data_IF_812484215368
#
_entry.id   IF_812484215368
#
_cell.length_a   1.000
_cell.length_b   1.000
_cell.length_c   1.000
_cell.angle_alpha   90.00
_cell.angle_beta   90.00
_cell.angle_gamma   90.00
#
_symmetry.space_group_name_H-M   'P 1'
#
loop_
_entity.id
_entity.type
_entity.pdbx_description
1 polymer ?
#
# COMPACT_ATOMS: atom_id res chain seq x y z
N UNK A 1 7.52 -4.28 -10.31
CA UNK A 1 6.02 -5.03 -10.97
C UNK A 1 6.46 -5.07 -12.70
N UNK A 2 6.18 -3.45 -13.00
CA UNK A 2 6.87 -3.80 -14.40
C UNK A 2 7.63 -4.49 -15.32
N UNK A 3 8.86 -4.28 -14.47
CA UNK A 3 10.12 -4.86 -15.28
C UNK A 3 10.08 -6.30 -15.16
N UNK A 4 9.32 -6.88 -13.86
CA UNK A 4 9.10 -8.64 -14.28
C UNK A 4 8.40 -8.62 -14.75
N UNK A 5 6.95 -8.15 -15.19
CA UNK A 5 6.13 -8.10 -16.17
C UNK A 5 6.62 -8.46 -17.48
N UNK A 6 7.17 -7.64 -18.04
CA UNK A 6 8.40 -7.39 -19.37
C UNK A 6 9.47 -8.17 -19.55
N UNK A 7 10.22 -8.89 -18.59
CA UNK A 7 11.14 -10.02 -18.38
C UNK A 7 10.55 -10.95 -18.03
N UNK A 8 9.15 -11.20 -17.76
CA UNK A 8 8.01 -12.52 -18.21
C UNK A 8 7.67 -12.81 -19.76
N UNK A 9 7.57 -11.78 -20.38
CA UNK A 9 7.07 -12.19 -21.65
C UNK A 9 8.05 -11.28 -22.44
N UNK A 10 9.47 -11.68 -22.61
CA UNK A 10 10.45 -11.95 -23.42
C UNK A 10 10.30 -12.94 -24.19
N UNK A 11 10.11 -12.52 -25.71
CA UNK A 11 9.66 -13.76 -26.98
C UNK A 11 8.40 -12.98 -27.28
N UNK A 12 7.65 -12.38 -26.79
CA UNK A 12 6.28 -11.95 -27.54
C UNK A 12 6.88 -9.94 -27.80
N UNK A 13 6.20 -9.66 -28.61
CA UNK A 13 6.01 -8.68 -29.31
C UNK A 13 5.44 -7.59 -28.65
N UNK A 14 4.98 -7.67 -27.05
CA UNK A 14 4.66 -6.86 -26.45
C UNK A 14 5.59 -5.92 -25.48
N UNK A 15 4.93 -4.66 -25.82
CA UNK A 15 5.67 -3.57 -25.26
C UNK A 15 5.29 -2.19 -24.72
N UNK A 16 3.91 -2.67 -24.80
CA UNK A 16 3.01 -1.51 -24.00
C UNK A 16 2.77 -1.88 -22.60
N UNK A 17 2.96 -0.93 -21.76
CA UNK A 17 2.11 -1.08 -20.55
C UNK A 17 1.45 -0.21 -19.92
N UNK A 18 0.13 -0.26 -19.46
CA UNK A 18 -1.20 0.10 -19.00
C UNK A 18 -0.89 1.16 -17.53
N UNK A 19 -1.34 2.20 -17.39
CA UNK A 19 -1.29 2.62 -15.99
C UNK A 19 -2.89 3.68 -15.99
N UNK A 20 -3.49 2.79 -14.55
CA UNK A 20 -4.45 3.91 -14.44
C UNK A 20 -3.82 5.61 -13.83
N UNK A 21 -4.77 6.55 -14.53
CA UNK A 21 -4.75 7.69 -14.55
C UNK A 21 -5.01 7.95 -13.06
N UNK A 22 -5.97 6.99 -12.60
CA UNK A 22 -6.00 7.27 -10.78
C UNK A 22 -5.13 6.71 -10.26
N UNK A 23 -3.64 6.23 -10.61
CA UNK A 23 -2.34 6.26 -10.10
C UNK A 23 -2.15 7.81 -8.67
N UNK A 24 -1.56 8.01 -7.70
CA UNK A 24 -0.95 8.33 -7.99
C UNK A 24 0.01 8.94 -8.63
N UNK A 25 0.15 10.40 -8.78
CA UNK A 25 0.86 11.23 -9.72
C UNK A 25 2.68 10.98 -9.94
N UNK A 26 2.86 10.55 -8.19
CA UNK A 26 4.34 10.28 -8.50
C UNK A 26 4.84 8.97 -8.92
N UNK A 27 3.72 8.01 -8.88
CA UNK A 27 4.19 6.58 -9.03
C UNK A 27 4.28 6.63 -10.66
N UNK A 28 3.17 7.12 -11.11
CA UNK A 28 3.36 7.62 -12.68
C UNK A 28 5.08 8.14 -13.46
N UNK A 29 5.50 8.91 -12.71
CA UNK A 29 6.00 9.60 -12.95
C UNK A 29 7.97 8.58 -12.81
N UNK A 30 7.29 7.99 -11.88
CA UNK A 30 8.39 7.02 -11.65
C UNK A 30 8.76 5.92 -12.62
N UNK A 31 7.04 5.24 -12.96
CA UNK A 31 7.11 4.39 -14.25
C UNK A 31 7.72 4.88 -15.35
N UNK A 32 7.71 6.30 -15.86
CA UNK A 32 8.28 6.93 -17.11
C UNK A 32 9.47 6.72 -16.69
N UNK A 33 9.99 7.13 -15.52
CA UNK A 33 11.83 7.05 -15.82
C UNK A 33 11.93 5.58 -15.97
N UNK A 34 11.44 4.94 -15.34
CA UNK A 34 12.24 3.28 -15.56
C UNK A 34 11.03 2.63 -16.58
N UNK A 35 10.31 3.30 -17.72
CA UNK A 35 10.39 2.81 -19.29
C UNK A 35 11.12 3.02 -19.96
N UNK A 36 11.39 4.40 -19.65
CA UNK A 36 11.87 4.57 -20.95
C UNK A 36 13.70 4.48 -21.30
N UNK A 37 14.38 4.00 -20.76
CA UNK A 37 15.44 3.48 -21.20
C UNK A 37 15.60 1.75 -21.78
N UNK A 38 13.87 1.21 -21.41
CA UNK A 38 13.56 -0.26 -21.81
C UNK A 38 12.84 -0.14 -22.85
N UNK A 39 12.35 1.12 -23.67
CA UNK A 39 11.57 1.12 -24.69
C UNK A 39 10.48 0.51 -24.21
N UNK A 40 9.98 0.90 -23.25
CA UNK A 40 8.42 0.64 -23.22
C UNK A 40 7.50 1.22 -23.43
N UNK A 41 6.50 1.43 -24.40
CA UNK A 41 5.56 2.39 -24.21
C UNK A 41 4.42 2.35 -22.75
N UNK A 42 3.98 3.47 -22.35
CA UNK A 42 3.30 3.89 -21.72
C UNK A 42 1.95 4.37 -21.69
N UNK A 43 0.95 3.79 -21.88
CA UNK A 43 -0.77 3.83 -21.63
C UNK A 43 -0.91 4.56 -20.63
N UNK A 44 -1.64 5.91 -20.74
CA UNK A 44 -1.89 6.19 -19.49
C UNK A 44 -3.07 6.93 -19.61
N UNK A 45 -4.15 5.82 -19.32
CA UNK A 45 -5.70 6.52 -19.41
C UNK A 45 -6.69 6.14 -17.72
N UNK A 46 -8.23 5.93 -18.52
CA UNK A 46 -9.20 5.53 -17.37
C UNK A 46 -8.66 4.28 -17.59
N UNK A 47 -9.22 3.34 -16.58
CA UNK A 47 -9.51 2.11 -16.08
C UNK A 47 -10.64 1.62 -17.26
N UNK A 48 -11.88 1.92 -17.36
CA UNK A 48 -12.91 2.04 -17.97
C UNK A 48 -12.72 1.96 -19.86
N UNK A 49 -11.63 2.95 -20.05
CA UNK A 49 -11.82 2.69 -21.50
C UNK A 49 -10.50 2.22 -22.41
N UNK A 50 -9.65 1.52 -21.23
CA UNK A 50 -8.52 0.48 -21.65
C UNK A 50 -8.95 -0.61 -23.07
N UNK A 51 -8.91 -0.46 -23.98
CA UNK A 51 -8.61 -1.69 -25.03
C UNK A 51 -7.51 -2.99 -24.62
N UNK A 52 -7.86 -3.82 -24.05
CA UNK A 52 -6.98 -5.09 -23.96
C UNK A 52 -6.23 -5.84 -25.02
N UNK A 53 -5.76 -4.94 -25.67
CA UNK A 53 -4.96 -5.50 -27.15
C UNK A 53 -3.65 -6.36 -27.08
N UNK A 54 -3.41 -6.83 -27.20
CA UNK A 54 -2.13 -7.95 -28.08
C UNK A 54 -0.56 -7.00 -28.00
N UNK A 55 -0.62 -5.83 -27.63
CA UNK A 55 0.26 -4.80 -27.45
C UNK A 55 0.93 -4.93 -25.91
N UNK A 56 -0.32 -4.51 -25.00
CA UNK A 56 -0.53 -4.52 -23.27
C UNK A 56 0.87 -6.34 -22.55
N UNK A 57 1.54 -5.87 -22.02
CA UNK A 57 2.09 -7.02 -21.68
C UNK A 57 1.73 -7.47 -20.24
N UNK A 58 1.20 -5.73 -19.27
CA UNK A 58 1.10 -5.64 -18.04
C UNK A 58 0.49 -4.06 -17.91
N UNK A 59 -0.05 -4.16 -16.30
CA UNK A 59 -1.07 -3.34 -16.34
C UNK A 59 -0.64 -2.43 -14.62
N UNK A 60 -0.54 -1.72 -14.45
CA UNK A 60 -1.13 -1.23 -12.55
C UNK A 60 -2.43 -0.07 -12.53
N UNK A 61 -3.34 -0.47 -11.78
CA UNK A 61 -4.41 -0.37 -11.13
C UNK A 61 -4.17 0.37 -9.87
N UNK A 62 -4.41 1.70 -9.28
CA UNK A 62 -4.26 1.50 -8.29
C UNK A 62 -5.60 1.38 -6.99
N UNK A 63 -5.70 1.15 -5.35
CA UNK A 63 -6.51 0.91 -4.56
C UNK A 63 -6.15 0.85 -3.71
N UNK A 64 -6.90 1.65 -2.63
CA UNK A 64 -7.91 2.82 -3.46
C UNK A 64 -6.80 3.22 -4.06
N UNK A 65 -8.18 3.91 -5.06
CA UNK A 65 -7.59 5.00 -6.08
C UNK A 65 -6.71 5.88 -5.45
N UNK A 66 -6.24 7.55 -6.18
CA UNK A 66 -5.02 8.42 -5.74
C UNK A 66 -6.52 9.42 -5.16
N UNK A 67 -7.81 9.12 -5.69
CA UNK A 67 -8.66 9.69 -5.79
C UNK A 67 -9.51 10.19 -4.50
N UNK A 68 -9.33 8.69 -3.66
CA UNK A 68 -10.10 8.19 -2.39
C UNK A 68 -11.11 6.70 -3.26
N UNK A 69 -11.37 7.17 -4.39
CA UNK A 69 -12.98 5.57 -4.61
C UNK A 69 -12.05 4.37 -4.63
N UNK A 70 -12.97 3.45 -4.38
CA UNK A 70 -12.61 2.29 -4.58
C UNK A 70 -13.96 1.34 -5.22
N UNK A 71 -12.92 0.99 -6.15
CA UNK A 71 -13.30 0.26 -7.53
C UNK A 71 -12.77 -0.83 -7.40
N UNK A 72 -14.22 -2.08 -7.80
CA UNK A 72 -13.77 -3.29 -8.08
C UNK A 72 -13.43 -3.56 -9.42
N UNK A 73 -12.12 -4.28 -9.39
CA UNK A 73 -11.31 -4.60 -10.41
C UNK A 73 -11.73 -5.63 -10.55
N UNK A 74 -12.29 -7.03 -10.24
CA UNK A 74 -12.44 -8.44 -10.37
C UNK A 74 -12.08 -8.79 -11.81
N UNK A 75 -13.39 -8.00 -12.44
CA UNK A 75 -13.79 -8.18 -13.92
C UNK A 75 -12.54 -8.05 -15.19
N UNK A 76 -12.41 -6.96 -14.47
CA UNK A 76 -10.92 -6.59 -15.65
C UNK A 76 -9.85 -6.88 -15.56
N UNK A 77 -9.80 -7.66 -14.14
CA UNK A 77 -8.22 -8.37 -13.77
C UNK A 77 -8.77 -9.60 -14.71
N UNK A 78 -10.26 -10.19 -14.56
CA UNK A 78 -9.99 -11.68 -15.41
C UNK A 78 -9.87 -11.34 -16.75
N UNK A 79 -10.73 -10.19 -17.83
CA UNK A 79 -10.51 -10.13 -18.90
C UNK A 79 -8.85 -9.86 -19.02
N UNK A 80 -7.64 -8.90 -18.58
CA UNK A 80 -6.61 -9.18 -18.48
C UNK A 80 -5.92 -10.52 -18.61
N UNK A 81 -6.41 -11.82 -17.67
CA UNK A 81 -5.48 -12.42 -17.39
C UNK A 81 -6.33 -13.49 -18.63
N UNK A 82 -7.34 -13.19 -19.48
CA UNK A 82 -7.65 -14.08 -20.73
C UNK A 82 -7.21 -13.70 -22.03
N UNK A 83 -6.61 -12.60 -22.25
CA UNK A 83 -5.44 -11.35 -22.84
C UNK A 83 -4.14 -11.85 -22.50
N UNK A 84 -3.84 -12.60 -21.71
CA UNK A 84 -2.52 -12.73 -20.78
C UNK A 84 -1.61 -11.56 -20.74
N UNK A 85 -2.43 -10.36 -19.76
CA UNK A 85 -2.02 -9.09 -19.32
C UNK A 85 -1.75 -9.32 -18.11
N UNK A 86 -0.65 -9.43 -17.75
CA UNK A 86 -0.43 -8.77 -15.90
C UNK A 86 -0.64 -7.75 -15.31
N UNK A 87 -1.25 -8.15 -14.07
CA UNK A 87 -1.71 -6.98 -13.64
C UNK A 87 -1.67 -6.85 -11.78
N UNK A 88 -0.80 -5.74 -11.33
CA UNK A 88 -0.40 -5.12 -10.72
C UNK A 88 -1.70 -4.18 -9.74
N UNK A 89 -1.77 -4.43 -8.85
CA UNK A 89 -2.59 -3.30 -7.82
C UNK A 89 -1.47 -2.59 -7.14
N UNK A 90 -1.39 -1.37 -7.34
CA UNK A 90 -0.78 -0.64 -5.85
C UNK A 90 -1.87 -0.22 -4.81
N UNK A 91 -1.24 -0.57 -3.24
CA UNK A 91 -2.49 -0.45 -2.65
C UNK A 91 -1.91 0.22 -1.13
N UNK A 92 -2.81 0.28 -0.49
CA UNK A 92 -2.74 0.93 1.30
C UNK A 92 -3.26 -0.64 2.21
N UNK A 93 -2.30 -0.99 3.00
CA UNK A 93 -2.13 -1.82 3.94
C UNK A 93 -3.15 -2.03 4.63
N UNK A 94 -3.56 -0.82 5.49
CA UNK A 94 -4.96 -0.03 6.42
C UNK A 94 -5.97 -0.62 5.54
N UNK A 95 -6.27 -0.13 4.44
CA UNK A 95 -7.28 -0.77 3.67
C UNK A 95 -7.79 -1.87 3.11
N UNK A 96 -6.44 -3.29 3.15
CA UNK A 96 -6.83 -4.02 2.56
C UNK A 96 -6.83 -4.89 4.06
N UNK A 97 -7.12 -4.06 4.92
CA UNK A 97 -7.23 -5.07 6.42
C UNK A 97 -8.64 -5.25 6.34
N UNK A 98 -9.96 -4.37 5.66
CA UNK A 98 -11.53 -4.67 5.00
C UNK A 98 -12.01 -4.61 4.08
N UNK A 99 -10.65 -4.30 2.96
CA UNK A 99 -11.29 -4.48 1.58
C UNK A 99 -10.75 -5.82 0.95
N UNK A 100 -11.60 -6.57 0.15
CA UNK A 100 -11.11 -7.54 -0.49
C UNK A 100 -9.53 -6.90 -1.35
N UNK A 101 -8.75 -7.97 -1.07
CA UNK A 101 -7.89 -7.97 -1.82
C UNK A 101 -7.15 -8.49 -2.68
N UNK A 102 -5.64 -7.67 -3.31
CA UNK A 102 -5.60 -8.11 -4.56
C UNK A 102 -5.67 -9.64 -5.09
N UNK A 103 -5.42 -10.42 -4.36
CA UNK A 103 -5.39 -12.00 -4.54
C UNK A 103 -6.74 -12.51 -5.00
N UNK A 104 -7.55 -12.02 -3.91
CA UNK A 104 -8.92 -12.30 -4.05
C UNK A 104 -9.35 -11.68 -5.67
N UNK A 105 -8.99 -10.23 -5.71
CA UNK A 105 -9.27 -10.33 -6.94
C UNK A 105 -8.85 -11.36 -8.45
N UNK A 106 -7.60 -12.09 -8.08
CA UNK A 106 -6.91 -12.66 -8.73
C UNK A 106 -5.78 -11.79 -9.22
N UNK A 107 -5.28 -10.79 -8.53
CA UNK A 107 -3.94 -9.77 -9.76
C UNK A 107 -2.86 -10.83 -9.32
N UNK A 108 -1.84 -10.37 -10.41
CA UNK A 108 -0.18 -11.29 -10.27
C UNK A 108 0.59 -11.02 -9.24
N UNK A 109 0.49 -9.03 -9.02
CA UNK A 109 1.42 -8.54 -7.50
C UNK A 109 0.43 -7.70 -6.87
N UNK A 110 1.46 -7.59 -5.94
CA UNK A 110 0.71 -5.80 -5.13
C UNK A 110 1.82 -5.26 -4.53
N UNK A 111 1.94 -4.02 -4.68
CA UNK A 111 3.27 -2.85 -4.20
C UNK A 111 2.62 -1.88 -3.30
N UNK A 112 2.90 -1.83 -2.36
CA UNK A 112 2.75 -0.57 -1.60
C UNK A 112 3.97 -0.01 -0.46
N UNK A 113 3.25 0.72 0.45
CA UNK A 113 4.08 1.07 1.61
C UNK A 113 4.15 0.77 3.13
N UNK A 114 4.93 0.67 3.59
CA UNK A 114 3.88 0.38 5.32
C UNK A 114 3.85 1.51 6.14
N UNK A 115 4.00 2.52 5.57
CA UNK A 115 3.62 3.65 6.52
C UNK A 115 2.26 3.49 7.39
N UNK A 116 1.10 2.93 6.80
CA UNK A 116 -0.15 2.82 7.86
C UNK A 116 0.13 1.57 9.05
N UNK A 117 1.26 1.35 8.83
CA UNK A 117 1.79 0.12 10.27
C UNK A 117 3.25 0.52 10.73
N UNK A 118 2.29 2.06 11.44
CA UNK A 118 3.20 2.65 12.24
C UNK A 118 4.62 3.30 11.85
N UNK A 119 4.94 3.41 10.51
CA UNK A 119 6.38 4.38 9.99
C UNK A 119 6.08 5.79 9.70
N UNK A 120 6.85 7.07 10.69
CA UNK A 120 5.78 8.05 10.64
C UNK A 120 6.34 8.57 9.08
N UNK A 121 5.72 10.14 8.94
CA UNK A 121 6.18 10.45 7.44
C UNK A 121 7.67 11.17 7.43
N UNK A 122 8.51 11.51 8.31
CA UNK A 122 8.98 11.99 8.46
C UNK A 122 9.85 12.95 7.53
N UNK A 123 8.46 14.17 7.04
CA UNK A 123 8.90 15.41 5.95
C UNK A 123 9.35 14.58 4.90
N UNK A 124 8.44 13.24 4.34
CA UNK A 124 8.66 12.86 3.10
C UNK A 124 9.76 11.71 3.30
N UNK A 125 10.56 11.53 4.23
CA UNK A 125 11.66 10.46 5.04
C UNK A 125 11.67 9.05 4.21
N UNK A 126 12.63 7.90 5.08
CA UNK A 126 12.57 6.77 3.86
C UNK A 126 11.30 5.81 3.95
N UNK A 127 11.01 5.49 3.10
CA UNK A 127 10.04 4.63 2.93
C UNK A 127 10.38 3.09 3.40
N UNK A 128 9.74 2.02 3.94
CA UNK A 128 9.49 0.28 3.82
C UNK A 128 8.64 0.13 2.56
N UNK A 129 8.83 -0.39 1.52
CA UNK A 129 8.40 -0.64 1.09
C UNK A 129 7.59 -2.18 0.57
N UNK A 130 6.13 -2.57 0.03
CA UNK A 130 6.10 -4.37 0.35
C UNK A 130 5.70 -4.29 -1.33
N UNK A 131 6.12 -5.73 -1.65
CA UNK A 131 5.88 -6.39 -2.85
C UNK A 131 5.43 -8.18 -2.40
N UNK A 132 4.21 -7.86 -3.24
CA UNK A 132 3.45 -9.56 -3.11
C UNK A 132 3.13 -9.65 -4.26
N UNK A 133 3.65 -10.82 -4.70
CA UNK A 133 3.29 -11.82 -5.63
C UNK A 133 2.82 -13.17 -5.78
N UNK A 134 2.15 -14.04 -6.59
CA UNK A 134 2.02 -15.13 -6.94
C UNK A 134 3.31 -16.56 -6.77
N UNK A 135 3.40 -17.29 -6.56
CA UNK A 135 5.05 -18.23 -6.87
C UNK A 135 5.19 -18.54 -8.04
N UNK A 136 4.58 -18.27 -9.33
CA UNK A 136 5.13 -17.66 -10.40
C UNK A 136 6.19 -16.43 -10.74
N UNK A 137 6.01 -16.01 -10.06
CA UNK A 137 7.43 -14.77 -10.28
C UNK A 137 8.40 -15.01 -9.31
N UNK A 138 8.45 -15.92 -8.02
CA UNK A 138 9.44 -16.03 -7.21
C UNK A 138 10.85 -16.29 -7.14
N UNK A 139 11.01 -16.53 -9.16
CA UNK A 139 12.50 -16.39 -9.75
C UNK A 139 12.67 -14.58 -9.99
N UNK A 140 11.70 -14.08 -10.30
CA UNK A 140 11.69 -12.57 -10.92
C UNK A 140 11.82 -11.36 -9.91
N UNK A 141 10.86 -11.84 -8.63
CA UNK A 141 10.55 -10.68 -7.99
C UNK A 141 12.27 -10.05 -7.37
N UNK A 142 12.24 -8.58 -7.30
CA UNK A 142 13.14 -7.93 -6.80
C UNK A 142 13.63 -8.39 -5.11
N UNK A 143 14.58 -7.77 -4.51
CA UNK A 143 14.59 -8.56 -3.44
C UNK A 143 15.07 -9.55 -3.08
N UNK A 144 16.21 -9.67 -1.70
CA UNK A 144 16.07 -11.29 -0.89
C UNK A 144 15.30 -12.30 -0.86
N UNK A 145 15.03 -13.43 -1.00
CA UNK A 145 13.97 -14.46 -0.34
C UNK A 145 15.05 -15.34 0.39
N UNK A 146 14.64 -15.20 1.98
CA UNK A 146 15.26 -15.58 3.23
C UNK A 146 14.62 -17.29 3.19
N UNK A 147 14.81 -18.36 3.01
CA UNK A 147 13.95 -19.06 3.75
C UNK A 147 14.49 -20.02 4.82
N UNK A 148 13.29 -21.04 5.33
CA UNK A 148 13.73 -21.81 6.42
C UNK A 148 14.75 -22.86 6.72
N UNK A 149 15.46 -22.94 7.53
CA UNK A 149 16.61 -24.30 7.17
C UNK A 149 16.54 -25.67 8.75
N UNK A 150 17.27 -25.46 8.64
CA UNK A 150 17.63 -26.68 10.27
C UNK A 150 19.46 -26.31 9.77
N UNK A 151 20.22 -25.62 11.22
CA UNK A 151 21.45 -25.95 11.45
C UNK A 151 21.75 -27.48 11.78
N UNK A 152 23.41 -27.77 11.72
CA UNK A 152 23.81 -29.42 12.65
C UNK A 152 22.76 -29.85 13.77
N UNK A 153 22.33 -29.04 14.63
CA UNK A 153 21.39 -29.45 15.46
C UNK A 153 20.19 -29.81 15.21
N UNK A 154 19.65 -29.67 14.00
CA UNK A 154 18.70 -29.58 13.75
C UNK A 154 17.68 -28.32 14.23
N UNK A 155 17.88 -27.47 14.85
CA UNK A 155 17.12 -26.22 15.48
C UNK A 155 17.29 -25.34 13.76
N UNK A 156 16.06 -24.14 14.42
CA UNK A 156 15.77 -23.72 13.26
C UNK A 156 16.61 -22.18 12.69
N UNK A 157 17.04 -22.73 11.69
CA UNK A 157 17.99 -21.71 10.79
C UNK A 157 16.97 -21.11 10.27
N UNK A 158 18.04 -19.82 9.44
CA UNK A 158 17.50 -19.03 8.38
C UNK A 158 18.57 -18.82 7.35
N UNK A 159 18.47 -18.80 6.03
CA UNK A 159 19.42 -18.95 4.94
C UNK A 159 18.56 -18.16 3.74
N UNK A 160 19.65 -17.64 3.14
CA UNK A 160 19.44 -16.73 1.32
C UNK A 160 19.06 -18.07 1.16
N UNK A 161 17.83 -17.94 0.32
CA UNK A 161 17.01 -18.60 -0.57
C UNK A 161 16.53 -18.40 -2.27
N UNK A 162 16.93 -19.21 -2.83
CA UNK A 162 17.42 -19.22 -4.58
C UNK A 162 18.33 -17.82 -4.62
N UNK A 163 19.62 -18.34 -4.29
CA UNK A 163 20.69 -17.86 -4.13
C UNK A 163 21.40 -17.64 -5.88
N UNK A 164 20.36 -18.24 -7.08
CA UNK A 164 20.67 -18.10 -8.12
C UNK A 164 20.92 -16.80 -9.10
N UNK A 165 19.75 -15.78 -8.53
CA UNK A 165 19.42 -14.62 -8.32
C UNK A 165 20.54 -13.39 -7.96
N UNK A 166 20.95 -14.10 -6.80
CA UNK A 166 22.51 -13.03 -6.30
C UNK A 166 23.11 -12.55 -7.40
N UNK A 167 24.00 -11.86 -6.74
CA UNK A 167 25.02 -10.60 -7.68
C UNK A 167 26.47 -11.27 -7.91
N UNK A 168 26.67 -12.77 -6.26
CA UNK A 168 27.52 -13.33 -6.04
C UNK A 168 27.45 -14.76 -7.30
N UNK A 169 26.94 -14.69 -7.98
CA UNK A 169 26.28 -16.14 -8.70
C UNK A 169 26.08 -15.62 -9.87
N UNK A 170 25.34 -14.23 -10.48
CA UNK A 170 24.56 -14.11 -11.78
C UNK A 170 25.43 -12.54 -12.30
N UNK A 171 26.16 -12.00 -11.12
CA UNK A 171 26.81 -10.34 -11.64
C UNK A 171 26.19 -9.99 -11.95
N UNK A 172 26.08 -8.84 -12.78
CA UNK A 172 24.85 -7.91 -13.47
C UNK A 172 23.78 -8.35 -14.04
N UNK A 173 23.43 -10.03 -14.55
CA UNK A 173 22.46 -10.76 -14.81
C UNK A 173 21.78 -10.48 -13.19
N UNK A 174 22.18 -10.44 -12.08
CA UNK A 174 20.56 -10.78 -11.00
C UNK A 174 19.88 -9.70 -11.37
N UNK A 175 18.64 -10.67 -11.01
CA UNK A 175 17.35 -10.07 -10.25
C UNK A 175 17.15 -9.45 -9.09
N UNK A 176 18.52 -9.42 -8.21
CA UNK A 176 18.67 -8.50 -6.80
C UNK A 176 19.70 -8.19 -6.82
N UNK A 177 19.84 -6.47 -6.63
CA UNK A 177 21.09 -5.91 -6.67
C UNK A 177 21.28 -5.10 -5.43
N UNK A 178 20.43 -4.87 -4.51
CA UNK A 178 19.95 -4.09 -3.34
C UNK A 178 21.05 -4.28 -2.47
N UNK A 179 22.05 -3.62 -1.98
CA UNK A 179 23.00 -3.34 -1.25
C UNK A 179 22.00 -3.23 0.37
N UNK A 180 21.78 -2.23 0.92
CA UNK A 180 21.03 -1.69 2.06
C UNK A 180 19.54 -1.85 1.63
N UNK A 181 18.98 -2.61 2.96
CA UNK A 181 17.26 -2.45 2.59
C UNK A 181 17.30 -1.86 3.86
N UNK A 182 15.44 -1.14 3.44
CA UNK A 182 14.65 -0.41 4.94
C UNK A 182 14.34 -1.52 5.93
N UNK A 183 15.41 -2.05 6.47
CA UNK A 183 15.55 -3.03 7.45
C UNK A 183 14.91 -2.48 8.84
N UNK A 184 15.00 -1.50 9.80
CA UNK A 184 14.62 -0.76 10.38
C UNK A 184 12.69 -0.16 10.39
N UNK A 185 12.82 0.25 9.09
CA UNK A 185 11.43 0.36 9.26
C UNK A 185 9.96 -1.04 8.78
N UNK A 186 10.65 -1.93 8.01
CA UNK A 186 10.07 -2.91 8.09
C UNK A 186 10.14 -3.81 9.51
N UNK A 187 11.53 -3.62 10.97
CA UNK A 187 11.19 -4.15 12.19
C UNK A 187 9.97 -3.56 12.75
N UNK A 188 10.24 -1.80 12.32
CA UNK A 188 8.54 -1.35 12.91
C UNK A 188 7.84 -1.50 12.58
N UNK A 189 6.97 -2.20 11.26
CA UNK A 189 5.77 -1.90 10.82
C UNK A 189 5.72 -3.71 11.17
N UNK A 190 6.58 -4.41 11.43
CA UNK A 190 6.52 -6.05 11.86
C UNK A 190 5.67 -6.10 13.23
N UNK A 191 6.52 -5.38 14.08
CA UNK A 191 6.21 -4.87 15.26
C UNK A 191 4.83 -4.30 15.40
N UNK A 192 4.59 -3.39 14.89
CA UNK A 192 3.18 -2.70 14.70
C UNK A 192 1.98 -3.83 14.39
N UNK A 193 2.14 -4.92 13.44
CA UNK A 193 1.26 -5.49 13.08
C UNK A 193 1.22 -6.50 14.67
N UNK A 194 2.42 -6.89 15.12
CA UNK A 194 2.16 -7.70 16.32
C UNK A 194 1.92 -7.19 17.70
N UNK A 195 1.96 -6.50 17.52
CA UNK A 195 1.36 -5.40 19.05
C UNK A 195 -0.08 -5.36 18.49
N UNK A 196 -0.70 -4.89 17.54
CA UNK A 196 -2.06 -4.49 17.45
C UNK A 196 -2.81 -6.34 16.83
N UNK A 197 -2.31 -6.82 15.84
CA UNK A 197 -3.05 -8.31 15.35
C UNK A 197 -4.11 -7.59 14.85
N UNK A 198 -4.70 -8.83 14.33
CA UNK A 198 -5.30 -8.77 13.21
C UNK A 198 -7.10 -8.10 13.54
N UNK A 199 -7.19 -7.93 14.59
CA UNK A 199 -8.54 -7.49 15.31
C UNK A 199 -8.45 -5.93 15.73
N UNK A 200 -7.70 -5.43 16.48
CA UNK A 200 -7.05 -4.02 16.72
C UNK A 200 -7.13 -3.30 14.70
N UNK A 201 -5.81 -3.99 14.19
CA UNK A 201 -5.60 -3.61 13.19
C UNK A 201 -7.12 -3.30 12.23
N UNK A 202 -8.21 -3.89 12.02
CA UNK A 202 -9.78 -3.91 11.50
C UNK A 202 -10.40 -2.70 12.67
N UNK A 203 -9.89 -2.53 13.52
CA UNK A 203 -10.67 -1.59 14.46
C UNK A 203 -10.38 -0.20 14.08
N UNK A 204 -8.71 0.01 13.70
CA UNK A 204 -8.57 1.07 13.30
C UNK A 204 -8.57 1.50 11.86
N UNK A 205 -9.03 0.20 11.16
CA UNK A 205 -9.13 0.67 9.55
C UNK A 205 -10.38 1.17 9.82
N UNK A 206 -11.87 0.81 10.64
CA UNK A 206 -12.78 1.21 10.79
C UNK A 206 -13.18 2.17 11.43
N UNK A 207 -12.18 3.04 12.55
CA UNK A 207 -12.54 3.85 12.80
C UNK A 207 -12.12 5.19 11.99
N UNK A 208 -11.28 5.20 11.09
CA UNK A 208 -10.98 6.01 10.34
C UNK A 208 -12.01 6.34 9.07
N UNK A 209 -12.75 4.89 8.55
CA UNK A 209 -13.54 4.90 7.64
C UNK A 209 -14.85 6.01 8.28
N UNK A 210 -14.94 5.18 9.63
CA UNK A 210 -16.07 5.64 10.35
C UNK A 210 -15.99 7.57 10.35
N UNK A 211 -14.89 8.19 10.69
CA UNK A 211 -14.50 9.70 10.68
C UNK A 211 -14.57 10.23 9.02
N UNK A 212 -14.14 9.42 8.03
CA UNK A 212 -14.18 9.88 7.03
C UNK A 212 -15.90 10.41 6.31
N UNK A 213 -16.56 8.91 7.12
CA UNK A 213 -18.26 8.62 6.66
C UNK A 213 -19.39 10.15 7.42
N UNK A 214 -18.16 10.52 8.07
CA UNK A 214 -18.98 11.36 9.11
C UNK A 214 -18.38 12.84 8.41
N UNK A 215 -17.30 13.19 8.06
CA UNK A 215 -16.95 14.27 7.38
C UNK A 215 -17.56 14.05 6.02
N UNK A 216 -17.63 12.78 5.52
CA UNK A 216 -18.55 12.89 4.32
C UNK A 216 -19.87 13.45 4.49
N UNK A 217 -20.47 12.92 5.46
CA UNK A 217 -22.25 13.42 5.98
C UNK A 217 -22.18 14.57 6.29
N UNK A 218 -21.12 15.30 6.68
CA UNK A 218 -21.54 16.41 6.91
C UNK A 218 -20.98 18.05 5.80
N UNK A 219 -20.43 17.38 5.11
CA UNK A 219 -20.07 18.43 3.75
C UNK A 219 -20.96 18.10 2.80
N UNK A 220 -21.72 17.10 2.81
CA UNK A 220 -22.99 16.92 2.08
C UNK A 220 -23.83 17.20 2.52
N UNK A 221 -24.40 17.44 3.67
CA UNK A 221 -25.50 18.29 4.16
C UNK A 221 -25.03 19.97 4.48
N UNK A 222 -23.90 20.60 3.90
CA UNK A 222 -23.87 21.75 4.19
C UNK A 222 -23.63 21.98 1.90
N UNK A 223 -24.12 21.65 1.66
CA UNK A 223 -24.46 21.14 -0.30
C UNK A 223 -22.99 20.94 -0.71
N UNK A 224 -21.91 20.68 -0.53
CA UNK A 224 -20.28 20.37 -0.68
C UNK A 224 -20.80 18.78 -1.49
N UNK A 225 -20.96 18.37 -2.35
CA UNK A 225 -20.91 17.40 -3.13
C UNK A 225 -19.72 16.47 -3.21
N UNK A 226 -20.03 15.04 -2.76
CA UNK A 226 -18.72 14.22 -2.86
C UNK A 226 -18.43 13.55 -4.30
N UNK A 227 -18.03 13.36 -4.56
CA UNK A 227 -17.74 12.75 -6.16
C UNK A 227 -17.87 11.51 -6.65
N UNK A 228 -17.81 10.67 -5.04
CA UNK A 228 -17.85 9.21 -5.34
C UNK A 228 -17.97 8.58 -3.74
N UNK A 229 -19.08 7.44 -3.95
CA UNK A 229 -19.85 6.99 -2.85
C UNK A 229 -19.09 6.05 -2.03
N UNK A 230 -18.14 5.53 -2.75
CA UNK A 230 -17.26 4.50 -2.29
C UNK A 230 -16.02 4.88 -1.87
N UNK A 231 -15.74 5.02 -0.49
CA UNK A 231 -14.36 5.05 -0.05
C UNK A 231 -13.73 4.81 0.62
N UNK A 232 -12.56 5.00 1.46
CA UNK A 232 -11.96 4.51 2.33
C UNK A 232 -12.07 5.65 3.61
N UNK A 233 -11.21 6.38 3.52
CA UNK A 233 -10.40 7.36 3.93
C UNK A 233 -10.32 8.55 3.40
N UNK A 234 -10.28 8.66 1.81
CA UNK A 234 -10.38 9.77 1.07
C UNK A 234 -11.50 10.27 0.71
N UNK A 235 -11.87 11.36 1.06
CA UNK A 235 -12.95 12.06 -0.32
C UNK A 235 -12.26 12.49 -1.42
N UNK A 236 -13.25 13.02 -1.90
CA UNK A 236 -13.12 14.11 -3.23
C UNK A 236 -13.81 14.87 -3.49
N UNK A 237 -14.38 15.94 -3.25
CA UNK A 237 -15.45 16.97 -3.10
C UNK A 237 -14.98 17.95 -4.32
N UNK A 238 -16.80 18.24 -5.03
CA UNK A 238 -16.77 19.31 -5.59
C UNK A 238 -15.31 20.69 -5.43
N UNK A 239 -15.21 21.52 -6.49
CA UNK A 239 -14.81 22.58 -6.61
C UNK A 239 -14.95 23.84 -5.45
N UNK A 240 -14.46 23.87 -5.06
CA UNK A 240 -14.70 25.29 -3.93
C UNK A 240 -13.38 25.78 -3.81
N UNK A 241 -13.92 27.44 -3.75
CA UNK A 241 -12.60 28.19 -3.60
C UNK A 241 -12.11 29.37 -2.75
N UNK A 242 -13.23 28.92 -1.33
CA UNK A 242 -12.59 29.53 -0.07
C UNK A 242 -12.31 28.76 1.05
N UNK A 243 -11.70 27.75 0.94
CA UNK A 243 -11.16 26.95 1.65
C UNK A 243 -9.74 26.95 2.29
N UNK A 244 -9.07 27.73 1.17
CA UNK A 244 -7.41 27.65 1.13
C UNK A 244 -7.08 28.79 2.08
N UNK A 245 -7.49 29.82 2.61
CA UNK A 245 -7.02 30.68 3.62
C UNK A 245 -7.46 30.00 4.96
N UNK A 246 -8.69 29.34 5.12
CA UNK A 246 -8.72 28.69 5.97
C UNK A 246 -8.39 27.31 6.73
N UNK A 247 -7.67 26.70 5.42
CA UNK A 247 -6.36 25.52 5.93
C UNK A 247 -5.69 25.90 6.34
N UNK A 248 -4.95 26.65 5.61
CA UNK A 248 -3.74 27.62 6.18
C UNK A 248 -3.78 27.74 7.63
N UNK A 249 -4.66 28.84 7.71
CA UNK A 249 -4.94 29.16 9.18
C UNK A 249 -5.17 28.11 10.22
N UNK A 250 -5.19 27.05 10.03
CA UNK A 250 -5.77 25.74 10.85
C UNK A 250 -4.78 25.06 10.60
N UNK A 251 -3.54 25.48 9.67
CA UNK A 251 -2.14 24.20 9.65
C UNK A 251 -2.83 23.07 8.66
N UNK A 252 -3.66 23.18 7.76
CA UNK A 252 -4.24 21.79 7.00
C UNK A 252 -3.62 22.02 5.71
N UNK A 253 -3.23 21.13 4.83
CA UNK A 253 -2.67 20.85 3.60
C UNK A 253 -3.91 19.66 3.10
N UNK A 254 -4.46 20.33 1.83
CA UNK A 254 -5.30 19.20 0.88
C UNK A 254 -4.80 19.57 -0.51
N UNK A 255 -5.29 18.17 -0.90
CA UNK A 255 -4.85 18.15 -2.58
C UNK A 255 -5.75 18.87 -3.44
N UNK A 256 -5.16 19.82 -3.91
CA UNK A 256 -6.15 20.59 -4.81
C UNK A 256 -5.86 19.63 -6.66
N UNK A 257 -6.93 18.86 -6.97
CA UNK A 257 -7.32 18.63 -8.35
C UNK A 257 -7.11 20.05 -9.49
N UNK A 258 -6.80 19.60 -10.51
CA UNK A 258 -6.52 20.28 -11.84
C UNK A 258 -7.74 20.88 -12.26
N UNK A 259 -9.29 20.18 -12.00
CA UNK A 259 -10.50 20.46 -12.16
C UNK A 259 -11.04 21.63 -11.08
N UNK A 260 -10.00 21.67 -9.64
CA UNK A 260 -10.67 22.79 -9.07
C UNK A 260 -11.13 21.61 -7.88
N UNK A 261 -11.17 20.72 -7.90
CA UNK A 261 -11.88 19.53 -6.82
C UNK A 261 -10.69 19.76 -5.95
N UNK A 262 -11.46 19.33 -4.87
CA UNK A 262 -10.27 19.19 -3.43
C UNK A 262 -10.15 17.42 -2.50
N UNK A 263 -9.12 16.96 -2.15
CA UNK A 263 -9.16 15.58 -2.03
C UNK A 263 -8.94 15.73 -0.94
N UNK A 264 -9.56 15.58 0.63
CA UNK A 264 -9.10 15.15 1.72
C UNK A 264 -8.93 14.00 2.25
N UNK A 265 -7.68 13.30 2.94
CA UNK A 265 -7.22 12.32 3.35
C UNK A 265 -7.28 12.25 4.76
N UNK A 266 -7.74 11.31 5.79
CA UNK A 266 -7.93 10.97 6.92
C UNK A 266 -6.60 10.06 7.02
N UNK A 267 -6.35 9.71 8.72
CA UNK A 267 -5.44 8.57 8.83
C UNK A 267 -5.37 8.11 10.07
N UNK A 268 -4.76 7.40 10.42
CA UNK A 268 -4.97 6.78 12.09
C UNK A 268 -5.09 7.59 13.28
N UNK A 269 -4.09 8.22 12.77
CA UNK A 269 -3.83 9.43 14.05
C UNK A 269 -4.70 10.97 13.90
N UNK A 270 -5.63 10.98 13.10
CA UNK A 270 -6.67 11.78 12.63
C UNK A 270 -8.02 11.02 13.95
N UNK A 271 -7.99 12.76 14.37
CA UNK A 271 -9.37 12.37 15.85
C UNK A 271 -10.17 12.62 15.34
N UNK A 272 -11.83 12.81 15.73
CA UNK A 272 -12.98 14.00 15.73
C UNK A 272 -12.60 15.25 15.93
N UNK A 273 -11.80 15.58 16.84
CA UNK A 273 -11.32 17.21 16.33
C UNK A 273 -10.96 17.72 15.15
N UNK A 274 -10.01 17.04 14.74
CA UNK A 274 -9.40 17.46 12.90
C UNK A 274 -10.52 17.31 12.59
N UNK A 275 -11.71 16.29 12.34
CA UNK A 275 -12.54 16.25 11.50
C UNK A 275 -13.53 17.71 11.93
N UNK A 276 -13.66 18.32 13.19
CA UNK A 276 -14.66 19.28 13.63
C UNK A 276 -13.90 20.43 12.79
N UNK A 277 -12.47 20.44 12.64
CA UNK A 277 -11.57 21.60 12.21
C UNK A 277 -12.00 21.82 10.76
N UNK A 278 -11.96 20.34 9.98
CA UNK A 278 -11.96 20.50 8.96
C UNK A 278 -13.35 20.52 8.46
N UNK A 279 -14.76 20.11 8.64
CA UNK A 279 -15.80 20.92 8.73
C UNK A 279 -15.90 22.52 8.85
N UNK A 280 -15.34 22.98 9.84
CA UNK A 280 -15.64 24.44 10.12
C UNK A 280 -14.55 25.18 8.76
N UNK A 281 -13.29 24.66 8.52
CA UNK A 281 -12.33 25.09 7.13
C UNK A 281 -13.67 25.15 5.69
N UNK A 282 -14.88 24.25 5.74
CA UNK A 282 -15.68 24.24 4.54
C UNK A 282 -16.91 24.86 5.03
N UNK A 283 -17.10 25.01 5.81
CA UNK A 283 -18.62 25.87 6.55
C UNK A 283 -19.74 25.21 6.62
N UNK A 284 -19.52 23.42 7.13
CA UNK A 284 -20.21 22.81 7.38
C UNK A 284 -20.56 22.30 8.64
N UNK A 285 -21.28 22.39 9.20
CA UNK A 285 -21.46 21.52 10.64
C UNK A 285 -21.49 20.37 10.95
N UNK A 286 -20.76 19.74 11.94
CA UNK A 286 -20.09 18.47 12.29
C UNK A 286 -21.80 17.32 12.58
N UNK A 287 -21.78 16.45 11.81
CA UNK A 287 -22.84 15.19 11.41
C UNK A 287 -22.74 14.22 11.40
N UNK A 288 -22.60 13.37 12.77
CA UNK A 288 -22.42 11.90 12.73
C UNK A 288 -22.89 11.48 11.49
N UNK A 289 -22.47 10.27 10.76
CA UNK A 289 -23.40 9.72 9.82
C UNK A 289 -24.19 8.88 10.63
N UNK A 290 -25.37 8.86 9.96
CA UNK A 290 -26.88 7.83 11.14
C UNK A 290 -26.77 6.40 10.24
N UNK A 291 -25.71 6.56 9.15
CA UNK A 291 -24.95 4.94 8.41
C UNK A 291 -23.90 5.00 7.91
N UNK A 292 -22.60 4.82 8.04
CA UNK A 292 -21.60 4.36 7.90
C UNK A 292 -21.58 4.29 5.90
N UNK A 293 -21.17 4.77 5.60
CA UNK A 293 -20.79 4.21 4.05
C UNK A 293 -20.61 3.28 3.99
N UNK A 294 -21.59 2.45 3.58
CA UNK A 294 -21.43 0.42 3.48
C UNK A 294 -20.48 0.70 2.10
N UNK A 295 -19.59 -0.13 2.32
CA UNK A 295 -18.62 -0.81 1.64
C UNK A 295 -19.70 -2.17 0.85
N UNK A 296 -20.16 -2.00 -0.76
CA UNK A 296 -20.60 -3.33 -0.85
C UNK A 296 -19.82 -4.50 -0.26
N UNK A 297 -21.11 -5.69 -0.08
CA UNK A 297 -20.28 -6.74 0.36
C UNK A 297 -19.11 -7.71 -0.67
N UNK A 298 -19.25 -7.22 -1.98
CA UNK A 298 -18.16 -7.94 -3.28
C UNK A 298 -16.80 -7.28 -2.20
N UNK A 299 -16.96 -6.16 -2.26
CA UNK A 299 -15.69 -4.82 -1.61
C UNK A 299 -15.26 -5.34 -0.45
N UNK A 300 -15.73 -6.29 0.19
CA UNK A 300 -15.69 -6.75 1.74
C UNK A 300 -14.36 -7.78 1.72
N UNK A 301 -13.40 -7.53 2.73
CA UNK A 301 -12.41 -8.74 2.78
C UNK A 301 -13.07 -9.76 3.28
N UNK A 302 -12.80 -11.01 2.74
CA UNK A 302 -13.72 -12.74 3.42
C UNK A 302 -11.86 -12.96 4.14
N UNK A 303 -10.62 -12.76 3.11
CA UNK A 303 -9.87 -13.69 3.67
C UNK A 303 -8.65 -13.32 4.86
N UNK A 304 -8.49 -14.09 5.67
CA UNK A 304 -8.15 -13.86 7.24
C UNK A 304 -6.64 -13.80 6.68
N UNK A 305 -6.26 -12.70 8.08
CA UNK A 305 -4.87 -11.75 7.51
C UNK A 305 -4.25 -12.82 9.23
N UNK A 306 -2.86 -12.16 8.95
CA UNK A 306 -2.15 -12.19 10.33
C UNK A 306 -2.80 -13.66 11.08
N UNK A 307 -2.86 -14.78 11.13
CA UNK A 307 -3.41 -15.89 11.55
C UNK A 307 -2.14 -16.67 12.42
N UNK A 308 -1.09 -16.32 11.98
CA UNK A 308 -0.02 -16.71 12.97
C UNK A 308 -0.03 -16.39 14.37
N UNK A 309 0.47 -17.50 15.09
CA UNK A 309 0.29 -17.17 16.77
C UNK A 309 0.82 -15.87 17.27
N UNK A 310 1.80 -15.77 16.27
CA UNK A 310 2.69 -14.51 16.94
C UNK A 310 1.81 -13.29 16.95
N UNK A 311 1.31 -12.99 16.18
CA UNK A 311 0.05 -11.74 16.09
C UNK A 311 -1.10 -11.56 17.10
N UNK A 312 -1.12 -13.09 17.81
CA UNK A 312 -1.85 -12.96 18.38
C UNK A 312 -1.74 -13.14 20.04
N UNK A 313 -0.55 -12.53 20.59
CA UNK A 313 0.09 -13.01 21.68
C UNK A 313 0.60 -11.63 22.79
N UNK A 314 0.88 -10.51 22.04
CA UNK A 314 1.68 -9.91 22.49
C UNK A 314 1.33 -8.42 21.89
N UNK A 315 0.28 -8.04 22.75
CA UNK A 315 -0.73 -6.91 22.77
C UNK A 315 -1.06 -5.97 23.79
N UNK A 316 0.01 -6.26 25.32
CA UNK A 316 0.34 -5.07 26.15
C UNK A 316 1.88 -4.60 25.81
N UNK A 317 2.05 -3.50 26.25
CA UNK A 317 3.67 -2.78 26.81
C UNK A 317 4.37 -4.03 27.41
N UNK A 318 4.01 -4.70 28.58
CA UNK A 318 4.95 -5.74 29.04
C UNK A 318 5.22 -6.76 28.59
N UNK A 319 4.11 -7.45 27.89
CA UNK A 319 4.05 -8.73 26.75
C UNK A 319 4.98 -7.99 25.91
N UNK A 320 5.17 -6.83 24.65
CA UNK A 320 5.74 -6.57 23.92
C UNK A 320 7.20 -6.20 23.84
N UNK A 321 7.57 -5.93 25.26
CA UNK A 321 8.89 -5.65 25.36
C UNK A 321 9.57 -6.87 26.33
N UNK A 322 8.55 -7.73 26.51
CA UNK A 322 9.52 -9.08 26.86
C UNK A 322 9.88 -9.80 25.35
N UNK A 323 9.02 -9.67 24.39
CA UNK A 323 8.89 -10.49 23.59
C UNK A 323 10.01 -9.37 22.11
N UNK A 324 9.98 -8.26 22.35
CA UNK A 324 11.72 -7.39 22.04
C UNK A 324 12.64 -8.21 22.37
N UNK A 325 13.17 -8.06 23.66
CA UNK A 325 14.26 -8.23 24.41
C UNK A 325 14.52 -10.08 24.26
N UNK A 326 14.03 -11.03 23.98
CA UNK A 326 13.79 -12.52 23.87
C UNK A 326 14.22 -12.29 21.81
N UNK A 327 14.00 -11.80 21.31
CA UNK A 327 14.28 -11.50 20.19
C UNK A 327 15.97 -10.85 20.00
N UNK A 328 16.78 -9.72 20.39
CA UNK A 328 17.39 -9.08 20.86
C UNK A 328 18.82 -10.12 21.54
N UNK A 329 18.19 -10.68 22.59
CA UNK A 329 19.17 -12.05 23.19
C UNK A 329 19.78 -13.06 22.29
N UNK A 330 19.53 -13.00 20.67
CA UNK A 330 19.40 -14.32 19.99
C UNK A 330 20.57 -13.56 19.21
N UNK A 331 21.23 -12.29 19.48
CA UNK A 331 22.09 -12.07 18.46
C UNK A 331 22.77 -10.86 19.44
N UNK A 332 24.29 -10.33 19.20
CA UNK A 332 24.63 -9.48 19.68
C UNK A 332 23.78 -7.96 19.46
N UNK A 333 23.41 -7.10 20.99
CA UNK A 333 22.86 -6.40 20.62
C UNK A 333 23.88 -5.02 21.00
N UNK A 334 23.54 -3.65 20.51
CA UNK A 334 24.49 -2.68 21.04
C UNK A 334 24.28 -2.55 21.75
N UNK A 335 23.86 -2.54 23.58
CA UNK A 335 23.91 -3.04 24.56
C UNK A 335 25.17 -3.40 24.99
N UNK A 336 25.57 -4.55 24.62
CA UNK A 336 25.98 -5.96 25.12
C UNK A 336 27.52 -5.38 23.74
N UNK A 337 27.57 -4.76 22.82
CA UNK A 337 28.53 -4.76 21.98
C UNK A 337 29.89 -3.71 22.46
N UNK A 338 30.66 -3.98 21.93
CA UNK A 338 31.76 -2.75 21.78
C UNK A 338 31.83 -1.75 20.44
N UNK A 339 31.22 -2.52 19.41
CA UNK A 339 30.74 -1.98 18.17
C UNK A 339 29.31 -1.25 18.11
N UNK A 340 29.71 -0.03 17.89
CA UNK A 340 28.46 0.63 18.09
C UNK A 340 27.45 0.75 16.59
N UNK A 341 27.75 0.08 15.61
CA UNK A 341 26.52 -0.42 14.81
C UNK A 341 27.36 -1.59 13.81
N UNK A 342 26.70 -1.82 12.76
CA UNK A 342 27.09 -2.85 12.17
C UNK A 342 27.59 -2.63 10.93
N UNK A 343 28.41 -3.50 10.38
CA UNK A 343 28.95 -3.19 9.13
C UNK A 343 28.39 -2.70 7.91
N UNK A 344 28.19 -1.95 7.18
CA UNK A 344 27.56 -1.83 5.61
C UNK A 344 28.52 -2.14 4.58
#
# INVERSE_FOLDING_TARGET
>A
AMTMFYGSTKGNDRNSFFISKNCHPQTIDVLKTRAEPLGIKLIIDNENSIILDNSIFGMLLQYPASDGRIIDYTDLIKKAKQSKIYTCLATDLLALSILKTPAEMGADAAVGNTQRFGVPMGYGGPHAAFFATSENFKRKIPGRIIGVSKDIHGSRALRMALQTREQHIRREKATSNICTAQVLLAIMSSMYAVYHGPKNIISIANRVQNLCSNLATSLDHAGIKILHNQFFDTLRISPNNKWELAAENEKMNFRKFKDGSVGISLDESTTEKDVLKICKIFNADYLPAKHIYNLPDSLKRVAAFLDHEIFNKYHSETEMLRYIHKLEIKDLSLNNSMIPLGSC
#
